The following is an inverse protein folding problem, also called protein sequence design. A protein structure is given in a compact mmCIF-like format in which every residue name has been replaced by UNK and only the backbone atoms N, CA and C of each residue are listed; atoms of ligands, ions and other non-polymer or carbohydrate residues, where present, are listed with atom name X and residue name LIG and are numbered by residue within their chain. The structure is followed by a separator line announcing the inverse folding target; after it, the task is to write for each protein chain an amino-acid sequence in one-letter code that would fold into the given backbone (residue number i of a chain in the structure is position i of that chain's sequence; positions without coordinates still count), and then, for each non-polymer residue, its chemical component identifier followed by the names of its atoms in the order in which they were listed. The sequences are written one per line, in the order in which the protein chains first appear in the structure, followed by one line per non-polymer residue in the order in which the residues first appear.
data_IF_218106194049
#
_entry.id   IF_218106194049
#
_cell.length_a   1.000
_cell.length_b   1.000
_cell.length_c   1.000
_cell.angle_alpha   90.00
_cell.angle_beta   90.00
_cell.angle_gamma   90.00
#
_symmetry.space_group_name_H-M   'P 1'
#
loop_
_entity.id
_entity.type
_entity.pdbx_description
1 polymer ?
#
# COMPACT_ATOMS: atom_id res chain seq x y z
N UNK A 1 1.20 -17.19 -0.27
CA UNK A 1 0.26 -16.22 -1.14
C UNK A 1 0.52 -14.83 -0.45
N UNK A 2 0.92 -14.41 0.77
CA UNK A 2 0.88 -13.22 1.44
C UNK A 2 2.28 -12.82 1.09
N UNK A 3 3.45 -13.72 0.89
CA UNK A 3 4.83 -13.16 0.71
C UNK A 3 4.88 -13.14 -0.65
N UNK A 4 3.93 -13.68 -1.63
CA UNK A 4 4.34 -13.03 -3.08
C UNK A 4 3.83 -11.12 -3.22
N UNK A 5 2.74 -11.16 -2.31
CA UNK A 5 2.14 -9.64 -1.95
C UNK A 5 2.95 -8.82 -1.65
N UNK A 6 4.07 -9.49 -0.46
CA UNK A 6 5.09 -8.40 0.23
C UNK A 6 6.57 -8.55 -0.95
N UNK A 7 6.33 -9.13 -1.79
CA UNK A 7 7.38 -8.90 -2.86
C UNK A 7 7.26 -8.24 -3.99
N UNK A 8 6.08 -7.75 -4.09
CA UNK A 8 5.21 -6.85 -5.33
C UNK A 8 5.05 -5.95 -4.39
N UNK A 9 4.74 -5.60 -3.00
CA UNK A 9 4.93 -4.55 -2.35
C UNK A 9 6.59 -3.90 -2.72
N UNK A 10 7.14 -4.43 -1.94
CA UNK A 10 8.72 -4.24 -2.32
C UNK A 10 9.31 -3.52 -3.37
N UNK A 11 9.02 -4.18 -4.50
CA UNK A 11 9.71 -4.19 -5.63
C UNK A 11 9.01 -2.26 -6.10
N UNK A 12 7.86 -1.78 -5.46
CA UNK A 12 7.07 -0.96 -5.92
C UNK A 12 8.01 0.65 -5.25
N UNK A 13 9.18 0.22 -4.28
CA UNK A 13 10.05 1.00 -3.48
C UNK A 13 11.28 0.71 -3.92
N UNK A 14 11.74 -0.38 -3.94
CA UNK A 14 13.28 -0.95 -4.64
C UNK A 14 13.76 0.74 -5.65
N UNK A 15 14.63 1.28 -4.60
CA UNK A 15 15.64 2.00 -5.56
C UNK A 15 16.28 2.02 -6.64
N UNK A 16 16.66 0.52 -7.30
CA UNK A 16 16.94 0.24 -8.70
C UNK A 16 15.65 0.27 -9.15
N UNK A 17 14.92 0.10 -8.83
CA UNK A 17 13.53 0.06 -9.62
C UNK A 17 12.95 1.12 -9.68
N UNK A 18 13.21 2.46 -8.98
CA UNK A 18 12.51 3.85 -8.97
C UNK A 18 13.83 4.47 -9.86
N UNK A 19 15.25 3.94 -10.15
CA UNK A 19 16.48 4.92 -10.62
C UNK A 19 16.38 4.60 -11.97
N UNK A 20 15.93 3.10 -12.18
CA UNK A 20 15.44 2.41 -13.54
C UNK A 20 14.87 3.18 -14.60
N UNK A 21 13.65 3.22 -13.97
CA UNK A 21 12.15 3.98 -13.73
C UNK A 21 12.62 5.40 -14.35
N UNK A 22 13.31 6.35 -13.80
CA UNK A 22 13.46 7.66 -13.40
C UNK A 22 14.62 7.97 -14.80
N UNK A 23 15.28 7.01 -14.87
CA UNK A 23 16.15 6.89 -16.33
C UNK A 23 15.50 7.09 -17.48
N UNK A 24 14.79 6.35 -17.48
CA UNK A 24 13.58 6.00 -18.98
C UNK A 24 12.73 7.26 -19.15
N UNK A 25 12.24 8.08 -18.06
CA UNK A 25 11.17 8.75 -18.52
C UNK A 25 12.20 10.56 -18.42
N UNK A 26 13.32 10.40 -18.05
CA UNK A 26 14.14 11.47 -17.89
C UNK A 26 14.31 11.97 -16.80
N UNK A 27 13.88 11.74 -15.30
CA UNK A 27 13.24 12.62 -14.44
C UNK A 27 14.88 11.83 -13.38
N UNK A 28 16.18 12.33 -13.74
CA UNK A 28 17.70 11.75 -13.07
C UNK A 28 17.29 12.79 -11.64
N UNK A 29 17.80 12.30 -10.51
CA UNK A 29 18.07 13.03 -9.48
C UNK A 29 16.63 13.20 -8.65
N UNK A 30 15.77 12.45 -8.94
CA UNK A 30 14.27 12.91 -8.73
C UNK A 30 14.14 11.71 -8.04
N UNK A 31 14.31 11.16 -7.34
CA UNK A 31 13.80 9.17 -7.25
C UNK A 31 13.78 9.38 -5.74
N UNK A 32 14.24 9.69 -5.19
CA UNK A 32 13.40 10.38 -3.71
C UNK A 32 12.48 10.82 -4.05
N UNK A 33 11.71 11.82 -4.53
CA UNK A 33 10.58 12.79 -4.32
C UNK A 33 9.83 11.32 -5.27
N UNK A 34 10.05 10.65 -6.18
CA UNK A 34 9.27 9.50 -6.87
C UNK A 34 8.94 8.34 -5.67
N UNK A 35 9.92 8.15 -4.94
CA UNK A 35 9.92 7.02 -3.85
C UNK A 35 9.08 7.51 -2.79
N UNK A 36 9.11 8.55 -2.39
CA UNK A 36 8.05 9.62 -1.90
C UNK A 36 6.65 9.34 -1.87
N UNK A 37 5.99 9.92 -3.23
CA UNK A 37 4.99 9.33 -3.52
C UNK A 37 4.72 8.33 -4.07
N UNK A 38 5.24 6.99 -3.93
CA UNK A 38 4.97 5.68 -4.12
C UNK A 38 4.96 5.32 -2.68
N UNK A 39 5.78 6.01 -1.60
CA UNK A 39 5.29 5.21 -0.14
C UNK A 39 4.07 5.16 -0.12
N UNK A 40 2.75 5.60 -0.52
CA UNK A 40 1.22 5.50 0.20
C UNK A 40 1.03 3.97 -0.61
N UNK A 41 1.74 3.85 -1.65
CA UNK A 41 1.29 2.58 -2.50
C UNK A 41 1.73 1.63 -2.07
N UNK A 42 3.30 1.75 -1.46
CA UNK A 42 3.99 0.29 -0.52
C UNK A 42 3.00 0.16 0.71
N UNK A 43 2.35 1.08 1.18
CA UNK A 43 1.83 1.30 2.90
C UNK A 43 0.42 0.34 2.58
N UNK A 44 -0.36 0.69 1.64
CA UNK A 44 -1.07 0.37 1.19
C UNK A 44 -1.30 -1.10 0.61
N UNK A 45 -0.46 -1.24 0.33
CA UNK A 45 -0.22 -2.72 -0.38
C UNK A 45 0.11 -3.42 0.19
N UNK A 46 1.08 -3.00 1.38
CA UNK A 46 1.49 -3.94 2.30
C UNK A 46 0.58 -4.54 3.44
N UNK A 47 -0.13 -3.38 4.34
CA UNK A 47 -0.80 -3.41 5.31
C UNK A 47 -2.41 -3.69 5.36
N UNK A 48 -3.25 -3.63 3.74
CA UNK A 48 -4.76 -4.53 3.89
C UNK A 48 -4.31 -5.75 3.35
N UNK A 49 -3.39 -6.80 2.83
CA UNK A 49 -3.14 -7.81 3.17
C UNK A 49 -2.86 -9.04 4.12
N UNK A 50 -1.57 -7.68 4.81
CA UNK A 50 -1.21 -8.18 6.15
C UNK A 50 -2.52 -8.46 7.28
N UNK A 51 -3.09 -7.57 7.29
CA UNK A 51 -4.09 -7.20 8.64
C UNK A 51 -5.16 -8.77 7.68
N UNK A 52 -5.63 -8.50 6.44
CA UNK A 52 -6.45 -9.34 6.17
C UNK A 52 -5.83 -11.14 6.57
N UNK A 53 -4.72 -11.47 6.16
CA UNK A 53 -4.21 -12.18 6.49
C UNK A 53 -4.16 -12.67 7.98
N UNK A 54 -3.96 -11.80 8.68
CA UNK A 54 -3.51 -12.08 10.40
C UNK A 54 -5.89 -12.33 10.50
N UNK A 55 -6.54 -11.45 9.87
CA UNK A 55 -7.48 -11.70 10.23
C UNK A 55 -8.63 -13.41 9.86
N UNK A 56 -7.60 -14.05 8.91
CA UNK A 56 -8.00 -15.28 8.23
C UNK A 56 -7.25 -16.35 8.86
N UNK A 57 -6.28 -16.30 9.81
CA UNK A 57 -5.62 -16.99 10.52
C UNK A 57 -5.81 -17.17 12.29
N UNK A 58 -6.47 -15.92 12.21
CA UNK A 58 -7.55 -15.94 13.93
C UNK A 58 -8.48 -15.91 13.74
N UNK A 59 -9.42 -16.16 12.30
CA UNK A 59 -10.94 -16.56 12.10
C UNK A 59 -11.26 -17.50 13.49
N UNK A 60 -10.57 -18.71 13.73
CA UNK A 60 -11.20 -19.71 14.27
C UNK A 60 -11.08 -19.81 15.78
N UNK A 61 -10.83 -18.87 16.52
CA UNK A 61 -10.49 -18.65 18.17
C UNK A 61 -11.23 -17.79 18.58
N UNK A 62 -11.50 -16.29 17.84
CA UNK A 62 -12.31 -15.18 17.92
C UNK A 62 -13.53 -15.24 17.16
N UNK A 63 -13.47 -15.61 16.18
CA UNK A 63 -14.55 -15.59 15.46
C UNK A 63 -14.47 -14.15 14.51
N UNK A 64 -14.92 -13.84 13.59
CA UNK A 64 -15.44 -12.65 12.21
C UNK A 64 -15.00 -11.40 12.38
N UNK A 65 -14.80 -10.61 14.20
CA UNK A 65 -14.72 -9.90 14.66
C UNK A 65 -13.24 -10.12 15.47
N UNK A 66 -12.37 -9.78 14.91
CA UNK A 66 -10.86 -9.44 15.31
C UNK A 66 -9.77 -8.76 15.00
N UNK A 67 -8.49 -8.46 15.66
CA UNK A 67 -8.12 -7.54 15.37
C UNK A 67 -7.51 -6.99 13.98
N UNK A 68 -7.16 -8.36 13.29
CA UNK A 68 -7.05 -8.13 11.43
C UNK A 68 -8.54 -7.47 11.02
N UNK A 69 -9.55 -7.96 11.05
CA UNK A 69 -10.76 -7.48 10.43
C UNK A 69 -10.97 -6.16 10.83
N UNK A 70 -10.68 -5.44 12.28
CA UNK A 70 -10.78 -4.19 12.48
C UNK A 70 -9.22 -3.64 11.83
N UNK A 71 -8.67 -3.88 11.77
CA UNK A 71 -7.58 -3.40 11.38
C UNK A 71 -7.52 -3.26 9.72
N UNK A 72 -7.91 -3.96 8.81
CA UNK A 72 -8.48 -4.28 7.39
C UNK A 72 -9.98 -2.79 7.12
N UNK A 73 -10.69 -3.04 8.43
CA UNK A 73 -11.76 -2.46 8.16
C UNK A 73 -10.86 -0.24 8.07
N UNK A 74 -10.27 -0.47 9.65
CA UNK A 74 -9.49 1.27 9.06
C UNK A 74 -8.45 1.10 8.68
N UNK A 75 -7.71 0.63 8.16
CA UNK A 75 -6.96 0.71 6.31
C UNK A 75 -8.13 1.03 5.43
N UNK A 76 -9.08 0.34 4.94
CA UNK A 76 -9.83 0.68 4.05
C UNK A 76 -10.58 2.00 4.33
N UNK A 77 -10.97 2.52 5.03
CA UNK A 77 -11.50 3.77 5.30
C UNK A 77 -10.79 5.25 5.05
N UNK A 78 -9.25 4.63 5.58
CA UNK A 78 -8.00 5.81 5.34
C UNK A 78 -7.98 5.47 3.73
N UNK A 79 -7.90 4.62 3.41
CA UNK A 79 -7.67 4.83 1.60
C UNK A 79 -9.08 5.49 0.95
N UNK A 80 -10.32 4.77 1.73
CA UNK A 80 -11.58 5.27 0.75
C UNK A 80 -11.65 6.69 1.06
N UNK A 81 -11.18 7.42 2.17
CA UNK A 81 -10.86 8.76 2.57
C UNK A 81 -10.44 9.91 1.53
N UNK A 82 -9.18 8.90 1.78
CA UNK A 82 -7.94 9.83 0.79
C UNK A 82 -8.05 9.54 -0.25
N UNK A 83 -8.49 8.63 -1.14
CA UNK A 83 -9.24 8.87 -2.49
C UNK A 83 -10.45 9.53 -3.14
N UNK A 84 -11.66 9.49 -1.82
CA UNK A 84 -12.59 10.26 -1.64
C UNK A 84 -11.69 12.01 -2.10
N UNK A 85 -11.01 12.51 -1.22
CA UNK A 85 -10.18 13.35 -1.15
C UNK A 85 -8.91 13.81 -2.27
N UNK A 86 -8.32 12.79 -2.93
CA UNK A 86 -8.30 12.87 -4.20
C UNK A 86 -8.73 13.20 -5.31
N UNK A 87 -9.56 12.88 -5.28
CA UNK A 87 -10.71 12.83 -6.55
C UNK A 87 -11.96 14.46 -6.37
N UNK A 88 -11.61 14.83 -4.60
CA UNK A 88 -11.95 15.88 -4.82
C UNK A 88 -11.33 17.03 -5.17
N UNK A 89 -9.84 17.09 -5.16
CA UNK A 89 -9.20 17.88 -5.76
C UNK A 89 -9.17 18.04 -6.55
N UNK A 90 -8.99 17.02 -7.81
CA UNK A 90 -8.68 16.96 -8.78
C UNK A 90 -9.89 17.62 -9.50
N UNK A 91 -11.00 18.14 -9.33
CA UNK A 91 -12.29 18.84 -9.23
C UNK A 91 -12.09 20.38 -9.64
N UNK A 92 -10.66 20.63 -8.84
CA UNK A 92 -10.62 22.73 -9.24
C UNK A 92 -9.31 22.64 -9.95
#
# INVERSE_FOLDING_TARGET
ALQAVGGAAGNTICVHNVVAASAVVGLVGQEGAVIRKTLPVFVYYALLPGCLGYAILWHSQTGWLNAGSIGAAVVLLILLTFAVRSVAQGKT
#
